data_IF_032015994299
#
_entry.id   IF_032015994299
#
_cell.length_a   1.000
_cell.length_b   1.000
_cell.length_c   1.000
_cell.angle_alpha   90.00
_cell.angle_beta   90.00
_cell.angle_gamma   90.00
#
_symmetry.space_group_name_H-M   'P 1'
#
loop_
_entity.id
_entity.type
_entity.pdbx_description
1 polymer ?
#
# COMPACT_ATOMS: atom_id res chain seq x y z
N UNK A 1 77.10 21.44 40.07
CA UNK A 1 76.74 22.37 39.46
C UNK A 1 75.32 21.77 39.01
N UNK A 2 74.44 22.42 38.80
CA UNK A 2 72.87 21.72 39.38
C UNK A 2 72.05 22.36 38.05
N UNK A 3 71.46 21.77 37.60
CA UNK A 3 70.25 22.17 37.04
C UNK A 3 70.28 22.23 35.42
N UNK A 4 69.70 21.34 35.20
CA UNK A 4 68.80 20.69 33.24
C UNK A 4 67.88 21.96 32.77
N UNK A 5 68.06 22.47 31.83
CA UNK A 5 67.34 23.65 31.16
C UNK A 5 66.33 22.64 30.59
N UNK A 6 64.94 22.61 30.95
CA UNK A 6 63.91 23.06 29.96
C UNK A 6 63.56 22.51 28.95
N UNK A 7 62.83 21.29 28.84
CA UNK A 7 61.89 20.94 27.63
C UNK A 7 60.82 21.87 27.61
N UNK A 8 60.24 22.57 27.10
CA UNK A 8 58.81 23.06 27.22
C UNK A 8 58.22 22.53 26.11
N UNK A 9 57.37 21.88 26.98
CA UNK A 9 55.45 21.82 25.64
C UNK A 9 55.79 21.48 24.51
N UNK A 10 55.87 20.36 24.26
CA UNK A 10 54.98 19.47 23.49
C UNK A 10 53.01 18.87 23.79
N UNK A 11 52.59 19.94 24.25
CA UNK A 11 51.05 19.75 24.31
C UNK A 11 50.07 19.60 23.76
N UNK A 12 50.11 18.29 23.49
CA UNK A 12 49.35 17.47 22.99
C UNK A 12 47.83 18.31 23.11
N UNK A 13 46.64 18.65 21.88
CA UNK A 13 45.66 19.56 21.61
C UNK A 13 45.19 18.31 20.34
N UNK A 14 45.52 16.45 20.83
CA UNK A 14 44.72 15.95 19.83
C UNK A 14 43.43 16.04 20.49
N UNK A 15 42.27 16.82 20.31
CA UNK A 15 40.88 17.02 20.29
C UNK A 15 40.34 15.72 19.61
N UNK A 16 39.98 14.50 20.44
CA UNK A 16 39.44 13.81 20.07
C UNK A 16 38.05 14.42 19.83
N UNK A 17 37.53 14.54 18.26
CA UNK A 17 36.54 14.69 17.51
C UNK A 17 35.56 13.28 17.85
N UNK A 18 35.19 12.86 19.27
CA UNK A 18 34.58 11.81 19.28
C UNK A 18 33.11 12.36 18.79
N UNK A 19 32.96 12.35 17.47
CA UNK A 19 31.29 11.81 16.92
C UNK A 19 31.15 10.63 17.55
N UNK A 20 30.59 10.20 18.66
CA UNK A 20 29.97 9.15 18.99
C UNK A 20 28.80 9.65 17.87
N UNK A 21 28.93 8.80 16.98
CA UNK A 21 27.99 7.96 16.25
C UNK A 21 27.14 7.09 17.57
N UNK A 22 27.05 7.38 18.51
CA UNK A 22 25.71 6.23 19.76
C UNK A 22 25.10 5.69 18.56
N UNK A 23 25.08 4.21 18.06
CA UNK A 23 24.44 3.50 17.50
C UNK A 23 23.19 3.78 17.86
N UNK A 24 22.60 4.07 16.82
CA UNK A 24 20.93 4.46 17.26
C UNK A 24 20.52 2.70 18.55
N UNK A 25 20.29 3.15 19.56
CA UNK A 25 19.69 2.00 20.20
C UNK A 25 18.13 1.34 19.84
N UNK A 26 17.83 -0.10 20.00
CA UNK A 26 16.44 -0.14 19.27
C UNK A 26 15.89 -0.48 19.86
N UNK A 27 14.35 -0.15 20.54
CA UNK A 27 13.42 -0.49 21.54
C UNK A 27 12.21 -1.46 20.97
N UNK A 28 11.61 -2.51 21.46
CA UNK A 28 10.60 -3.12 21.05
C UNK A 28 9.71 -2.88 21.81
N UNK A 29 8.19 -2.34 20.95
CA UNK A 29 7.23 -2.37 21.66
C UNK A 29 6.34 -3.70 22.46
N UNK A 30 5.75 -3.25 23.70
CA UNK A 30 5.32 -4.83 24.16
C UNK A 30 4.19 -5.27 23.52
N UNK A 31 3.42 -4.14 23.01
CA UNK A 31 1.85 -4.74 22.39
C UNK A 31 2.08 -5.52 21.07
N UNK A 32 2.49 -4.27 20.09
CA UNK A 32 2.75 -4.69 19.02
C UNK A 32 4.03 -5.74 18.60
N UNK A 33 5.06 -5.72 19.52
CA UNK A 33 6.37 -6.28 19.32
C UNK A 33 7.47 -5.86 18.08
N UNK A 34 6.51 -4.37 17.65
CA UNK A 34 7.41 -3.58 16.44
C UNK A 34 8.79 -2.94 17.06
N UNK A 35 9.91 -3.08 16.15
CA UNK A 35 11.33 -2.67 16.54
C UNK A 35 11.29 -1.09 16.21
N UNK A 36 11.89 -0.23 17.56
CA UNK A 36 12.26 1.01 16.60
C UNK A 36 13.47 1.44 16.89
N UNK A 37 13.99 2.23 16.24
CA UNK A 37 15.33 2.96 16.46
C UNK A 37 15.12 4.28 16.94
N UNK A 38 15.51 4.37 18.29
CA UNK A 38 15.66 5.23 19.21
C UNK A 38 16.76 6.60 18.75
N UNK A 39 16.57 7.46 19.01
CA UNK A 39 17.54 8.25 18.79
C UNK A 39 17.01 10.04 19.32
N UNK A 40 18.10 9.56 20.33
CA UNK A 40 17.70 10.85 21.41
C UNK A 40 16.20 10.32 21.96
N UNK A 41 15.59 11.75 21.89
CA UNK A 41 13.97 11.55 22.16
C UNK A 41 12.99 10.92 20.92
N UNK A 42 13.41 10.73 19.95
CA UNK A 42 12.50 10.43 19.16
C UNK A 42 12.38 9.13 18.57
N UNK A 43 11.52 7.67 18.16
CA UNK A 43 11.57 6.87 18.14
C UNK A 43 10.92 6.59 16.39
N UNK A 44 11.61 6.43 15.61
CA UNK A 44 11.31 5.87 13.85
C UNK A 44 11.01 4.26 13.79
N UNK A 45 9.80 3.91 13.29
CA UNK A 45 9.77 2.70 13.19
C UNK A 45 10.92 2.16 11.85
N UNK A 46 11.71 0.96 12.60
CA UNK A 46 12.27 0.19 11.89
C UNK A 46 11.86 -0.81 10.58
N UNK A 47 11.95 -0.42 9.27
CA UNK A 47 11.28 -1.74 8.04
C UNK A 47 12.62 -2.34 7.87
N UNK A 48 11.99 -4.03 7.49
CA UNK A 48 13.03 -4.65 6.87
C UNK A 48 13.39 -4.49 5.25
N UNK A 49 14.32 -5.24 4.85
CA UNK A 49 14.99 -5.10 4.14
C UNK A 49 13.38 -4.99 2.61
N UNK A 50 12.86 -5.73 2.79
CA UNK A 50 11.79 -5.98 2.04
C UNK A 50 10.19 -4.72 1.97
N UNK A 51 10.84 -3.73 2.28
CA UNK A 51 10.11 -2.97 2.92
C UNK A 51 8.73 -2.82 3.89
N UNK A 52 8.76 -4.00 4.76
CA UNK A 52 7.78 -4.39 5.42
C UNK A 52 8.38 -4.00 7.19
N UNK A 53 7.35 -3.12 8.07
CA UNK A 53 7.80 -2.57 9.19
C UNK A 53 8.05 -4.09 10.37
N UNK A 54 9.35 -4.14 11.02
CA UNK A 54 9.56 -4.78 11.42
C UNK A 54 9.07 -5.61 12.97
N UNK A 55 7.95 -5.71 12.77
CA UNK A 55 6.97 -6.21 13.66
C UNK A 55 6.42 -7.53 13.51
N UNK A 56 6.19 -8.00 14.80
CA UNK A 56 5.18 -9.57 14.76
C UNK A 56 4.16 -9.81 14.22
N UNK A 57 3.26 -8.74 14.67
CA UNK A 57 2.04 -8.47 13.82
C UNK A 57 1.57 -8.61 12.45
N UNK A 58 2.85 -7.91 11.06
CA UNK A 58 2.32 -7.67 10.39
C UNK A 58 2.91 -8.61 9.66
N UNK A 59 3.59 -9.63 10.23
CA UNK A 59 3.75 -10.85 9.45
C UNK A 59 2.80 -11.76 9.74
N UNK A 60 1.87 -11.60 10.87
CA UNK A 60 1.03 -12.72 10.71
C UNK A 60 -0.21 -12.26 9.07
N UNK A 61 -0.78 -10.82 9.29
CA UNK A 61 -1.30 -10.27 8.07
C UNK A 61 -0.57 -10.82 6.79
N UNK A 62 0.30 -10.95 6.35
CA UNK A 62 1.10 -11.35 5.12
C UNK A 62 1.22 -12.27 4.82
N UNK A 63 1.39 -13.36 5.65
CA UNK A 63 1.24 -14.75 5.59
C UNK A 63 -0.07 -15.23 4.82
N UNK A 64 -1.16 -14.80 5.29
CA UNK A 64 -2.52 -15.11 5.27
C UNK A 64 -2.71 -14.06 3.79
N UNK A 65 -1.64 -12.98 3.02
CA UNK A 65 -2.11 -12.76 2.05
C UNK A 65 -1.14 -12.68 1.39
N UNK A 66 -0.34 -14.45 0.50
CA UNK A 66 0.52 -14.42 0.06
C UNK A 66 0.08 -15.05 -1.20
N UNK A 67 -0.73 -13.84 -1.60
CA UNK A 67 -1.54 -13.91 -3.19
C UNK A 67 -0.16 -14.44 -4.47
N UNK A 68 -0.20 -16.00 -4.57
CA UNK A 68 0.53 -16.35 -5.66
C UNK A 68 0.50 -15.76 -7.01
N UNK A 69 1.46 -16.02 -7.99
CA UNK A 69 1.40 -15.52 -9.04
C UNK A 69 0.19 -16.50 -9.83
N UNK A 70 -0.51 -17.57 -9.76
CA UNK A 70 -1.54 -18.37 -9.97
C UNK A 70 -2.79 -17.33 -9.58
N UNK A 71 -3.10 -16.89 -8.26
CA UNK A 71 -4.12 -16.49 -7.73
C UNK A 71 -4.85 -15.53 -8.39
N UNK A 72 -3.36 -14.94 -8.85
CA UNK A 72 -3.82 -13.47 -9.82
C UNK A 72 -3.91 -13.67 -11.14
N UNK A 73 -3.52 -14.53 -11.45
CA UNK A 73 -3.55 -15.22 -13.26
C UNK A 73 -5.52 -15.14 -13.15
N UNK A 74 -5.87 -16.15 -11.64
CA UNK A 74 -6.63 -16.89 -12.13
C UNK A 74 -8.28 -15.81 -11.73
N UNK A 75 -7.52 -14.26 -11.03
CA UNK A 75 -8.55 -13.64 -10.76
C UNK A 75 -8.72 -12.93 -11.66
N UNK A 76 -7.75 -12.44 -11.93
CA UNK A 76 -7.64 -11.58 -13.79
C UNK A 76 -8.91 -12.40 -14.76
N UNK A 77 -8.36 -13.38 -14.86
CA UNK A 77 -9.49 -14.62 -15.65
C UNK A 77 -10.67 -14.39 -15.53
N UNK A 78 -11.05 -14.48 -14.11
CA UNK A 78 -12.96 -14.15 -13.41
C UNK A 78 -13.23 -12.72 -14.00
N UNK A 79 -12.22 -11.78 -13.53
CA UNK A 79 -12.24 -9.89 -13.89
C UNK A 79 -12.79 -9.81 -15.93
N UNK A 80 -11.98 -10.59 -16.80
CA UNK A 80 -12.58 -10.68 -17.79
C UNK A 80 -13.88 -11.27 -18.21
N UNK A 81 -13.84 -12.62 -17.71
CA UNK A 81 -15.55 -13.24 -17.98
C UNK A 81 -16.69 -12.38 -17.45
N UNK A 82 -16.30 -11.95 -15.94
CA UNK A 82 -17.60 -11.01 -15.88
C UNK A 82 -17.85 -9.59 -16.49
N UNK A 83 -16.32 -9.64 -16.89
CA UNK A 83 -16.60 -7.82 -17.78
C UNK A 83 -17.82 -8.40 -19.13
N UNK A 84 -17.26 -9.69 -19.92
CA UNK A 84 -17.74 -10.35 -20.80
C UNK A 84 -19.33 -10.01 -20.81
N UNK A 85 -19.48 -10.63 -19.42
CA UNK A 85 -21.24 -11.23 -19.39
C UNK A 85 -21.97 -9.68 -18.56
N UNK A 86 -21.50 -9.00 -18.40
CA UNK A 86 -22.24 -7.97 -18.40
C UNK A 86 -21.73 -6.96 -19.44
N UNK A 87 -21.33 -7.33 -20.03
CA UNK A 87 -21.39 -6.51 -21.68
C UNK A 87 -22.34 -7.22 -22.43
N UNK A 88 -22.67 -8.47 -22.30
CA UNK A 88 -24.09 -9.23 -23.05
C UNK A 88 -25.52 -8.94 -22.36
N UNK A 89 -25.38 -8.72 -21.00
CA UNK A 89 -26.63 -8.61 -20.60
C UNK A 89 -26.94 -6.72 -20.41
N UNK A 90 -25.93 -5.39 -20.63
CA UNK A 90 -26.14 -4.54 -21.10
C UNK A 90 -26.33 -4.28 -22.66
N UNK A 91 -26.53 -5.18 -23.24
CA UNK A 91 -26.19 -5.22 -24.33
C UNK A 91 -28.02 -5.99 -24.86
N UNK A 92 -27.94 -6.84 -23.91
CA UNK A 92 -29.86 -7.71 -24.13
C UNK A 92 -30.67 -6.60 -23.05
N UNK A 93 -30.31 -5.34 -22.25
CA UNK A 93 -31.30 -4.68 -22.12
C UNK A 93 -31.49 -3.16 -22.61
N UNK A 94 -30.31 -2.93 -23.32
CA UNK A 94 -31.00 -2.08 -24.38
C UNK A 94 -31.62 -2.32 -25.67
N UNK A 95 -31.61 -3.83 -25.81
CA UNK A 95 -32.86 -4.39 -27.45
C UNK A 95 -33.85 -4.00 -26.74
N UNK A 96 -34.45 -4.61 -24.88
CA UNK A 96 -35.41 -4.38 -24.07
C UNK A 96 -35.92 -3.25 -24.39
N UNK A 97 -35.83 -2.08 -23.93
CA UNK A 97 -35.55 -0.71 -24.17
C UNK A 97 -36.00 -0.20 -25.22
N UNK A 98 -35.55 -0.33 -26.57
CA UNK A 98 -35.33 -0.07 -27.76
C UNK A 98 -37.11 -1.03 -28.43
N UNK A 99 -37.23 -2.23 -28.04
CA UNK A 99 -38.37 -2.61 -28.01
C UNK A 99 -39.77 -2.65 -27.41
N UNK A 100 -39.34 -2.25 -26.10
CA UNK A 100 -40.32 -1.03 -25.39
C UNK A 100 -41.00 -0.38 -25.92
N UNK A 101 -40.20 0.59 -26.43
CA UNK A 101 -40.15 2.16 -26.87
C UNK A 101 -41.34 1.84 -28.35
N UNK A 102 -40.84 0.81 -29.21
CA UNK A 102 -41.48 1.19 -29.95
C UNK A 102 -43.12 -0.03 -30.10
N UNK A 103 -43.12 -0.79 -29.03
CA UNK A 103 -44.32 -0.89 -28.93
C UNK A 103 -45.10 -0.02 -27.84
N UNK A 104 -44.03 0.80 -27.21
CA UNK A 104 -45.09 2.23 -26.77
C UNK A 104 -45.67 3.70 -28.10
N UNK A 105 -44.84 3.19 -28.96
CA UNK A 105 -45.26 3.99 -30.34
C UNK A 105 -46.29 3.81 -30.75
N UNK A 106 -46.16 2.18 -31.32
CA UNK A 106 -46.99 1.53 -31.62
C UNK A 106 -48.84 1.80 -31.03
N UNK A 107 -48.68 1.41 -29.94
CA UNK A 107 -50.26 1.99 -28.87
C UNK A 107 -50.53 3.42 -29.24
N UNK A 108 -49.88 3.99 -29.45
CA UNK A 108 -49.89 5.39 -28.89
C UNK A 108 -50.35 6.12 -30.34
N UNK A 109 -49.83 5.31 -31.44
CA UNK A 109 -50.79 5.22 -33.41
C UNK A 109 -52.17 4.77 -33.32
N UNK A 110 -52.22 3.69 -32.92
CA UNK A 110 -53.29 3.14 -32.65
C UNK A 110 -54.58 3.82 -32.13
N UNK A 111 -53.98 4.34 -30.86
CA UNK A 111 -55.05 4.79 -29.94
C UNK A 111 -55.44 6.51 -30.48
N UNK A 112 -54.47 6.66 -31.30
CA UNK A 112 -54.64 8.16 -32.47
C UNK A 112 -55.74 7.89 -33.50
N UNK A 113 -55.67 6.46 -34.00
CA UNK A 113 -56.06 6.49 -35.02
C UNK A 113 -58.00 5.88 -34.56
N UNK A 114 -58.94 7.12 -34.91
CA UNK A 114 -60.38 6.21 -34.43
C UNK A 114 -60.58 5.25 -35.48
N UNK A 115 -61.45 3.97 -35.08
CA UNK A 115 -61.55 3.12 -35.72
C UNK A 115 -62.15 3.63 -36.95
N UNK A 116 -61.90 3.15 -38.00
CA UNK A 116 -62.71 3.14 -39.73
C UNK A 116 -63.74 2.38 -39.64
N UNK A 117 -65.21 3.45 -39.62
CA UNK A 117 -66.19 2.80 -39.76
C UNK A 117 -66.50 2.34 -41.59
#
# INVERSE_FOLDING_TARGET
MIKIAIIAGLGVLAAAASAQETLPSTWRDPDTRCVYLKVRDTLSLRYRRDGTPDCASVQQDSTDASITRGDLRDLTQQITRSIEELRRDVGAVRREMEHARNELENIRRETRQPPAQ
#
